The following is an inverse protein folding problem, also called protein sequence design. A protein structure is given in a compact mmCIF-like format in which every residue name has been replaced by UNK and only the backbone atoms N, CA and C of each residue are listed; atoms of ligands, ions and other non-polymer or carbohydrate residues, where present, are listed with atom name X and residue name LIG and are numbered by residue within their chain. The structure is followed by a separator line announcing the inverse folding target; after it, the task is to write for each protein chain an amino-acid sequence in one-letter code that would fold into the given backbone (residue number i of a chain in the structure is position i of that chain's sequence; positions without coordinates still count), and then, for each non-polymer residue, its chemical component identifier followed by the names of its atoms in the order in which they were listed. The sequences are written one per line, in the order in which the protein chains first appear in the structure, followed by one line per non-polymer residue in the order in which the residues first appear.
data_IF_564245620203
#
_entry.id   IF_564245620203
#
_cell.length_a   1.000
_cell.length_b   1.000
_cell.length_c   1.000
_cell.angle_alpha   90.00
_cell.angle_beta   90.00
_cell.angle_gamma   90.00
#
_symmetry.space_group_name_H-M   'P 1'
#
loop_
_entity.id
_entity.type
_entity.pdbx_description
1 polymer ?
#
# COMPACT_ATOMS: atom_id res chain seq x y z
N UNK A 1 24.04 -6.15 -1.41
CA UNK A 1 25.00 -6.32 -2.45
C UNK A 1 25.95 -4.84 -2.54
N UNK A 2 24.55 -3.69 -2.71
CA UNK A 2 25.64 -2.22 -2.73
C UNK A 2 26.10 -2.02 -1.22
N UNK A 3 25.34 -1.99 -0.07
CA UNK A 3 26.36 -2.01 0.79
C UNK A 3 27.61 -2.74 1.04
N UNK A 4 27.91 -3.82 0.37
CA UNK A 4 29.09 -4.71 0.13
C UNK A 4 30.09 -3.56 -0.56
N UNK A 5 30.01 -3.24 -1.77
CA UNK A 5 30.40 -2.38 -2.38
C UNK A 5 31.02 -1.65 -1.84
N UNK A 6 30.04 -0.10 -1.11
CA UNK A 6 30.35 0.87 -0.53
C UNK A 6 31.82 0.66 0.56
N UNK A 7 31.22 -0.57 1.28
CA UNK A 7 32.45 -1.21 2.11
C UNK A 7 33.94 -1.20 1.85
N UNK A 8 33.78 -1.89 0.54
CA UNK A 8 35.22 -2.59 0.08
C UNK A 8 35.85 -0.93 -0.77
N UNK A 9 35.16 -0.17 -1.29
CA UNK A 9 35.32 1.24 -1.99
C UNK A 9 35.72 2.32 -1.05
N UNK A 10 35.12 1.93 0.08
CA UNK A 10 35.29 3.53 0.98
C UNK A 10 36.55 4.27 1.37
N UNK A 11 37.51 3.66 1.19
CA UNK A 11 39.29 4.30 1.69
C UNK A 11 39.08 5.07 2.74
N UNK A 12 39.02 5.91 2.64
CA UNK A 12 38.95 7.22 4.10
C UNK A 12 37.89 8.10 4.14
N UNK A 13 36.80 7.56 3.30
CA UNK A 13 35.61 8.21 3.40
C UNK A 13 34.64 7.75 4.71
N UNK A 14 34.15 8.85 5.85
CA UNK A 14 33.57 8.27 7.05
C UNK A 14 31.98 7.91 5.81
N UNK A 15 31.87 6.53 6.59
CA UNK A 15 30.46 6.21 5.53
C UNK A 15 29.42 5.61 7.10
N UNK A 16 28.06 6.23 6.73
CA UNK A 16 26.67 5.78 7.50
C UNK A 16 25.89 4.94 6.64
N UNK A 17 25.45 4.21 7.22
CA UNK A 17 24.36 3.28 6.10
C UNK A 17 22.81 3.03 6.99
N UNK A 18 21.98 3.72 6.96
CA UNK A 18 20.46 3.81 7.01
C UNK A 18 19.91 2.59 6.76
N UNK A 19 19.14 1.91 7.58
CA UNK A 19 18.20 0.86 6.60
C UNK A 19 16.91 1.19 7.88
N UNK A 20 16.16 1.50 6.40
CA UNK A 20 14.64 1.98 6.95
C UNK A 20 14.04 1.07 6.63
N UNK A 21 12.64 0.60 7.00
CA UNK A 21 11.45 -0.12 7.03
C UNK A 21 10.72 0.03 5.99
N UNK A 22 9.45 0.16 5.15
CA UNK A 22 8.29 0.86 4.41
C UNK A 22 8.45 1.80 5.49
N UNK A 23 8.97 3.14 4.31
CA UNK A 23 8.31 4.72 4.55
C UNK A 23 7.29 4.77 4.42
N UNK A 24 6.42 5.36 5.25
CA UNK A 24 4.73 6.33 4.75
C UNK A 24 5.31 7.51 4.91
N UNK A 25 3.85 8.28 4.37
CA UNK A 25 4.32 9.36 4.43
C UNK A 25 4.17 10.53 5.60
N UNK A 26 4.72 11.38 5.66
CA UNK A 26 5.20 12.34 6.91
C UNK A 26 4.36 12.45 8.18
N UNK A 27 5.00 12.27 9.41
CA UNK A 27 4.02 12.64 10.63
C UNK A 27 4.00 13.85 10.78
N UNK A 28 4.81 14.68 10.72
CA UNK A 28 4.87 16.14 10.98
C UNK A 28 5.31 16.95 10.22
N UNK A 29 6.89 17.33 9.71
CA UNK A 29 7.58 17.91 9.01
C UNK A 29 7.44 17.01 7.44
N UNK A 30 8.36 18.00 6.21
CA UNK A 30 7.50 19.62 6.13
C UNK A 30 5.87 19.97 6.16
N UNK A 31 4.96 19.36 6.49
CA UNK A 31 3.69 18.87 6.43
C UNK A 31 2.78 17.41 7.01
N UNK A 32 1.96 17.43 7.73
CA UNK A 32 1.46 15.34 8.22
C UNK A 32 1.02 15.26 6.85
N UNK A 33 1.00 13.79 6.37
CA UNK A 33 1.07 13.82 4.96
C UNK A 33 1.05 13.61 3.39
N UNK A 34 2.22 14.27 3.69
CA UNK A 34 3.21 14.30 3.00
C UNK A 34 3.66 12.89 1.73
N UNK A 35 3.63 13.41 0.26
CA UNK A 35 4.14 11.58 -0.28
C UNK A 35 2.74 10.83 0.38
N UNK A 36 1.62 11.13 0.43
CA UNK A 36 0.79 9.83 0.00
C UNK A 36 0.54 8.86 -1.41
N UNK A 37 1.31 7.70 -1.41
CA UNK A 37 1.27 7.12 -2.21
C UNK A 37 0.11 5.96 -1.87
N UNK A 38 -0.44 5.78 -2.62
CA UNK A 38 -1.77 4.40 -2.52
C UNK A 38 -1.10 3.35 -2.71
N UNK A 39 -0.63 2.25 -1.27
CA UNK A 39 -0.64 0.99 -1.11
C UNK A 39 -1.68 0.38 -1.83
N UNK A 40 -2.01 -0.37 -3.02
CA UNK A 40 -2.38 -0.88 -4.50
C UNK A 40 -2.85 -2.42 -3.67
N UNK A 41 -3.18 -3.02 -2.94
CA UNK A 41 -3.57 -4.34 -1.95
C UNK A 41 -2.90 -5.10 -2.10
N UNK A 42 -1.87 -5.07 -0.62
CA UNK A 42 -0.53 -5.84 -0.34
C UNK A 42 -1.89 -7.46 -0.13
N UNK A 43 -1.08 -8.43 -0.75
CA UNK A 43 -1.42 -9.86 -0.35
C UNK A 43 -0.52 -10.16 0.90
N UNK A 44 -1.09 -9.90 2.46
CA UNK A 44 -0.21 -9.77 3.81
C UNK A 44 -1.12 -10.83 4.92
N UNK A 45 -0.56 -11.27 5.75
CA UNK A 45 -1.41 -12.25 6.53
C UNK A 45 -1.54 -11.38 7.49
N UNK A 46 -3.57 -11.19 7.99
CA UNK A 46 -3.65 -10.47 8.80
C UNK A 46 -2.78 -10.10 10.08
N UNK A 47 -2.45 -11.38 10.44
CA UNK A 47 -1.06 -11.00 11.95
C UNK A 47 0.39 -10.72 11.27
N UNK A 48 0.65 -10.49 10.25
CA UNK A 48 1.99 -9.97 9.89
C UNK A 48 2.17 -8.78 10.65
N UNK A 49 3.32 -8.53 11.21
CA UNK A 49 3.51 -7.19 11.68
C UNK A 49 4.20 -6.36 10.32
N UNK A 50 3.53 -5.37 10.07
CA UNK A 50 3.69 -4.62 9.14
C UNK A 50 4.99 -3.30 9.38
N UNK A 51 5.88 -3.47 9.44
CA UNK A 51 6.79 -2.17 10.00
C UNK A 51 6.61 -1.47 9.29
N UNK A 52 6.89 -0.36 9.33
CA UNK A 52 5.81 1.42 9.13
C UNK A 52 7.06 2.00 9.41
N UNK A 53 7.81 3.51 8.93
CA UNK A 53 8.52 4.34 9.49
C UNK A 53 8.03 5.41 8.92
N UNK A 54 7.26 6.84 9.60
CA UNK A 54 7.14 8.06 9.03
C UNK A 54 8.41 8.56 8.24
N UNK A 55 8.55 9.24 6.71
CA UNK A 55 9.47 9.82 6.22
C UNK A 55 10.67 10.62 7.12
N UNK A 56 9.74 11.43 7.71
CA UNK A 56 10.21 12.72 8.77
C UNK A 56 10.92 12.11 9.46
N UNK A 57 11.06 10.90 9.84
CA UNK A 57 11.37 10.27 11.08
C UNK A 57 12.79 9.23 10.90
N UNK A 58 12.33 9.12 9.54
CA UNK A 58 13.63 8.45 8.89
C UNK A 58 14.61 9.64 8.76
N UNK A 59 14.26 10.61 8.00
CA UNK A 59 15.20 12.00 8.37
C UNK A 59 16.42 12.17 9.28
N UNK A 60 14.87 12.25 10.37
CA UNK A 60 15.31 12.84 11.64
C UNK A 60 16.70 11.65 12.49
N UNK A 61 16.71 10.62 11.80
CA UNK A 61 17.07 9.46 12.36
C UNK A 61 18.74 9.51 11.00
N UNK A 62 18.63 10.10 10.43
CA UNK A 62 19.64 10.33 9.33
C UNK A 62 20.70 11.03 9.89
N UNK A 63 19.78 12.32 10.51
CA UNK A 63 20.54 13.65 11.03
C UNK A 63 21.37 13.23 12.41
N UNK A 64 20.71 12.59 13.25
CA UNK A 64 20.77 12.00 14.32
C UNK A 64 22.25 11.28 13.96
N UNK A 65 21.95 10.28 13.50
CA UNK A 65 23.23 8.87 12.93
C UNK A 65 24.29 10.12 12.32
N UNK A 66 24.33 11.05 11.74
CA UNK A 66 25.06 11.62 11.72
C UNK A 66 26.19 12.57 12.86
N UNK A 67 25.21 13.03 13.40
CA UNK A 67 26.00 13.62 14.61
C UNK A 67 26.70 13.11 15.61
N UNK A 68 25.87 11.55 16.08
CA UNK A 68 26.14 10.72 16.93
C UNK A 68 27.93 10.17 16.14
N UNK A 69 27.88 10.23 14.97
CA UNK A 69 29.63 9.58 14.29
C UNK A 69 30.30 11.13 13.81
N UNK A 70 30.00 12.00 13.88
CA UNK A 70 30.69 13.04 13.55
C UNK A 70 32.19 13.26 13.89
N UNK A 71 32.45 12.24 14.99
CA UNK A 71 33.69 12.24 16.03
C UNK A 71 34.62 10.99 16.06
N UNK A 72 33.68 9.96 15.38
CA UNK A 72 34.01 8.33 15.35
C UNK A 72 34.06 8.04 13.33
N UNK A 73 35.13 8.76 12.66
CA UNK A 73 35.19 8.54 10.94
C UNK A 73 35.46 7.27 10.85
N UNK A 74 35.84 6.80 11.72
CA UNK A 74 36.82 5.46 11.27
C UNK A 74 36.00 4.16 11.04
N UNK A 75 34.85 3.89 12.28
CA UNK A 75 33.89 2.75 12.09
C UNK A 75 32.78 3.05 10.96
N UNK A 76 32.61 2.10 10.19
CA UNK A 76 31.07 1.83 9.59
C UNK A 76 29.91 1.49 10.07
N UNK A 77 29.26 2.57 10.36
CA UNK A 77 27.86 2.00 11.11
C UNK A 77 27.12 2.00 10.56
N UNK A 78 25.78 0.90 10.36
CA UNK A 78 25.09 0.78 9.79
C UNK A 78 23.28 0.74 10.92
N UNK A 79 22.65 1.74 10.96
CA UNK A 79 21.34 1.76 11.78
C UNK A 79 20.15 1.10 10.89
N UNK A 80 19.45 0.25 11.44
CA UNK A 80 18.14 0.09 10.96
C UNK A 80 16.74 1.02 11.35
N UNK A 81 16.62 1.26 11.20
CA UNK A 81 14.92 2.44 11.41
C UNK A 81 14.00 1.83 11.21
N UNK A 82 13.32 1.25 12.26
CA UNK A 82 11.65 0.99 12.07
C UNK A 82 11.17 0.57 13.40
N UNK A 83 9.37 0.95 13.24
CA UNK A 83 9.14 0.86 14.33
C UNK A 83 8.82 -0.63 15.29
N UNK A 84 8.85 -1.70 14.31
CA UNK A 84 8.50 -2.63 14.36
C UNK A 84 8.66 -3.47 15.75
N UNK A 85 10.12 -3.30 16.21
CA UNK A 85 10.38 -3.41 17.64
C UNK A 85 10.04 -2.90 18.83
N UNK A 86 9.54 -1.73 18.73
CA UNK A 86 9.32 -0.89 19.95
C UNK A 86 7.49 -0.69 20.17
N UNK A 87 7.00 -0.95 18.87
CA UNK A 87 6.16 -0.15 18.75
C UNK A 87 5.11 -0.59 17.42
N UNK A 88 5.07 -2.22 17.43
CA UNK A 88 4.71 -3.21 16.37
C UNK A 88 3.00 -2.74 16.22
N UNK A 89 2.27 -2.88 14.70
CA UNK A 89 1.34 -2.90 14.18
C UNK A 89 1.43 -3.92 13.41
N UNK A 90 -0.02 -4.67 13.66
CA UNK A 90 -0.34 -5.68 12.52
C UNK A 90 -1.14 -5.09 11.69
N UNK A 91 -1.18 -5.74 10.43
CA UNK A 91 -1.85 -5.90 9.54
C UNK A 91 -3.50 -5.60 9.57
N UNK A 92 -4.09 -6.26 10.59
CA UNK A 92 -5.37 -6.63 11.21
C UNK A 92 -6.02 -5.03 11.55
N UNK A 93 -4.90 -4.44 12.25
CA UNK A 93 -5.12 -3.23 13.06
C UNK A 93 -5.10 -2.22 12.52
N UNK A 94 -4.51 -2.01 10.90
CA UNK A 94 -4.52 -0.80 9.83
C UNK A 94 -6.12 -1.01 9.47
N UNK A 95 -7.11 -2.12 9.27
CA UNK A 95 -7.89 -2.19 8.96
C UNK A 95 -8.57 -1.73 9.85
N UNK A 96 -8.79 -2.05 11.06
CA UNK A 96 -9.48 -1.50 12.01
C UNK A 96 -9.21 0.04 12.13
N UNK A 97 -8.52 0.75 11.89
CA UNK A 97 -7.79 2.03 11.90
C UNK A 97 -8.89 2.97 10.79
N UNK A 98 -8.76 2.13 9.98
CA UNK A 98 -9.15 2.75 8.74
C UNK A 98 -10.66 3.09 8.51
N UNK A 99 -11.29 1.72 9.40
CA UNK A 99 -12.80 1.42 9.36
C UNK A 99 -13.33 2.37 10.61
N UNK A 100 -12.95 2.52 11.63
CA UNK A 100 -12.86 3.36 12.56
C UNK A 100 -13.30 4.54 12.45
N UNK A 101 -12.37 5.26 11.70
CA UNK A 101 -11.77 6.69 11.01
C UNK A 101 -12.96 6.74 10.28
N UNK A 102 -13.22 5.73 9.20
CA UNK A 102 -14.55 6.56 8.16
C UNK A 102 -16.07 5.93 8.96
N UNK A 103 -16.09 5.19 9.74
CA UNK A 103 -17.04 5.31 10.74
C UNK A 103 -17.55 6.74 11.21
N UNK A 104 -16.59 7.55 11.87
CA UNK A 104 -16.59 8.78 12.78
C UNK A 104 -16.55 9.84 11.62
N UNK A 105 -16.07 9.46 10.20
CA UNK A 105 -15.87 10.53 9.94
C UNK A 105 -16.27 10.05 8.07
N UNK A 106 -17.53 10.08 8.02
CA UNK A 106 -18.23 9.35 6.57
C UNK A 106 -17.92 10.06 5.68
N UNK A 107 -17.68 9.57 3.79
CA UNK A 107 -17.09 10.18 2.87
C UNK A 107 -18.48 10.45 2.45
N UNK A 108 -18.86 12.02 2.14
CA UNK A 108 -19.75 11.96 1.13
C UNK A 108 -19.52 11.87 -0.31
N UNK A 109 -20.63 10.72 -0.72
CA UNK A 109 -20.89 10.65 -1.96
C UNK A 109 -20.73 11.58 -2.97
N UNK A 110 -21.18 11.24 -4.20
CA UNK A 110 -21.23 12.58 -5.34
C UNK A 110 -23.06 13.12 -5.42
N UNK A 111 -23.83 12.48 -4.17
CA UNK A 111 -25.20 12.90 -4.21
C UNK A 111 -25.22 13.23 -2.71
N UNK A 112 -24.20 13.39 -2.05
CA UNK A 112 -24.78 13.82 -0.86
C UNK A 112 -25.09 12.77 0.50
N UNK A 113 -24.77 11.19 -0.19
CA UNK A 113 -25.45 10.58 1.08
C UNK A 113 -24.43 10.53 1.81
N UNK A 114 -23.78 9.76 2.83
CA UNK A 114 -22.64 9.20 3.69
C UNK A 114 -22.52 7.65 3.17
N UNK A 115 -21.08 7.51 2.80
CA UNK A 115 -20.90 6.29 2.26
C UNK A 115 -20.94 5.30 3.62
N UNK A 116 -21.37 4.46 4.00
CA UNK A 116 -21.36 3.50 4.65
C UNK A 116 -20.22 2.25 4.36
N UNK A 117 -19.02 2.04 5.08
CA UNK A 117 -17.96 1.54 5.66
C UNK A 117 -18.69 0.36 5.30
N UNK A 118 -17.98 -0.59 5.01
CA UNK A 118 -18.04 -2.43 5.88
C UNK A 118 -16.94 -3.07 6.49
N UNK A 119 -16.91 -3.66 7.30
CA UNK A 119 -16.23 -4.40 7.89
C UNK A 119 -15.20 -5.08 6.87
N UNK A 120 -13.88 -4.72 6.16
CA UNK A 120 -12.80 -5.43 5.52
C UNK A 120 -13.25 -7.00 5.38
N UNK A 121 -13.12 -7.98 4.37
CA UNK A 121 -12.96 -9.15 4.56
C UNK A 121 -11.37 -9.29 3.93
N UNK A 122 -10.76 -9.67 4.97
CA UNK A 122 -8.91 -10.15 5.48
C UNK A 122 -9.03 -11.43 4.24
N UNK A 123 -8.38 -11.65 2.95
CA UNK A 123 -7.71 -12.54 2.48
C UNK A 123 -6.39 -13.18 3.13
N UNK A 124 -6.75 -13.79 4.48
CA UNK A 124 -5.66 -14.66 5.19
C UNK A 124 -5.42 -15.83 4.65
N UNK A 125 -5.63 -16.05 3.57
CA UNK A 125 -5.44 -17.40 2.97
C UNK A 125 -4.96 -17.60 1.37
N UNK A 126 -3.97 -18.12 1.12
CA UNK A 126 -3.73 -18.28 -0.37
C UNK A 126 -5.21 -18.67 -1.24
N UNK A 127 -5.72 -19.92 -0.44
CA UNK A 127 -7.05 -20.30 -1.03
C UNK A 127 -8.08 -19.36 -0.67
N UNK A 128 -8.37 -18.16 0.08
CA UNK A 128 -9.22 -17.62 0.17
C UNK A 128 -9.18 -16.31 -1.14
N UNK A 129 -7.57 -16.17 -1.34
CA UNK A 129 -7.17 -15.49 -2.32
C UNK A 129 -7.20 -15.81 -3.90
N UNK A 130 -7.55 -17.15 -3.37
CA UNK A 130 -7.55 -17.89 -5.26
C UNK A 130 -8.74 -18.03 -5.71
N UNK A 131 -9.50 -18.04 -4.61
CA UNK A 131 -11.41 -18.15 -4.32
C UNK A 131 -12.27 -17.18 -4.58
N UNK A 132 -11.21 -15.52 -4.65
CA UNK A 132 -11.67 -14.46 -4.39
C UNK A 132 -11.44 -14.16 -6.02
N UNK A 133 -9.94 -14.24 -6.55
CA UNK A 133 -9.76 -14.24 -8.18
C UNK A 133 -10.49 -14.98 -8.98
N UNK A 134 -10.75 -15.64 -8.31
CA UNK A 134 -11.47 -16.62 -9.81
C UNK A 134 -12.91 -16.25 -9.80
N UNK A 135 -13.26 -16.05 -8.57
CA UNK A 135 -15.04 -15.12 -8.88
C UNK A 135 -14.84 -13.93 -9.77
N UNK A 136 -13.77 -13.04 -9.08
CA UNK A 136 -14.00 -11.34 -9.43
C UNK A 136 -13.27 -11.37 -10.90
N UNK A 137 -12.29 -12.08 -11.30
CA UNK A 137 -11.48 -12.15 -12.31
C UNK A 137 -11.45 -13.01 -13.47
N UNK A 138 -11.06 -14.36 -13.11
CA UNK A 138 -11.47 -15.74 -13.82
C UNK A 138 -12.50 -15.88 -14.34
N UNK A 139 -13.27 -16.18 -13.39
CA UNK A 139 -14.62 -16.60 -14.31
C UNK A 139 -15.13 -15.47 -14.95
N UNK A 140 -15.58 -14.20 -14.93
CA UNK A 140 -15.84 -13.33 -15.91
C UNK A 140 -15.11 -13.12 -17.29
N UNK A 141 -13.60 -13.85 -17.42
CA UNK A 141 -12.98 -13.80 -18.18
C UNK A 141 -12.85 -15.00 -19.02
N UNK A 142 -13.26 -16.19 -18.34
CA UNK A 142 -13.49 -17.89 -19.19
C UNK A 142 -14.65 -17.17 -19.56
N UNK A 143 -16.07 -16.83 -18.67
CA UNK A 143 -17.28 -17.02 -19.36
C UNK A 143 -17.22 -15.32 -20.74
N UNK A 144 -16.50 -14.73 -20.50
CA UNK A 144 -16.13 -13.99 -21.80
C UNK A 144 -15.80 -14.50 -22.91
N UNK A 145 -14.97 -15.59 -22.79
CA UNK A 145 -13.84 -16.73 -23.81
C UNK A 145 -14.83 -17.64 -24.39
N UNK A 146 -15.79 -18.22 -23.80
CA UNK A 146 -16.43 -19.06 -24.14
C UNK A 146 -17.85 -18.80 -24.83
N UNK A 147 -18.23 -17.43 -24.41
CA UNK A 147 -19.02 -16.35 -25.50
C UNK A 147 -18.52 -16.31 -26.70
N UNK A 148 -17.49 -15.89 -26.62
CA UNK A 148 -16.42 -15.27 -28.03
C UNK A 148 -16.84 -16.98 -28.54
N UNK A 149 -16.41 -17.88 -28.48
CA UNK A 149 -15.95 -19.09 -28.74
C UNK A 149 -17.44 -19.49 -29.13
N UNK A 150 -18.41 -19.52 -28.36
CA UNK A 150 -19.53 -20.01 -29.03
C UNK A 150 -20.39 -19.51 -30.29
N UNK A 151 -19.83 -18.24 -30.31
CA UNK A 151 -20.80 -17.39 -31.81
C UNK A 151 -21.97 -16.56 -31.18
N UNK A 152 -22.26 -16.26 -29.79
CA UNK A 152 -23.20 -15.57 -29.07
C UNK A 152 -23.00 -14.17 -29.30
N UNK A 153 -23.42 -13.43 -29.54
CA UNK A 153 -23.45 -12.28 -29.94
C UNK A 153 -23.12 -11.08 -28.78
N UNK A 154 -22.42 -10.81 -28.21
CA UNK A 154 -22.28 -9.78 -27.35
C UNK A 154 -23.42 -8.94 -27.17
N UNK A 155 -24.58 -8.45 -27.86
CA UNK A 155 -25.87 -7.72 -27.93
C UNK A 155 -26.41 -8.50 -26.80
N UNK A 156 -26.64 -10.08 -26.60
CA UNK A 156 -27.48 -10.43 -26.17
C UNK A 156 -27.55 -10.22 -24.27
N UNK A 157 -26.11 -9.64 -23.81
CA UNK A 157 -25.89 -8.69 -22.52
C UNK A 157 -24.88 -7.55 -22.86
N UNK A 158 -25.45 -6.54 -23.53
CA UNK A 158 -25.10 -5.09 -24.27
C UNK A 158 -23.47 -4.91 -23.03
N UNK A 159 -22.56 -5.53 -24.02
CA UNK A 159 -21.49 -5.27 -22.76
C UNK A 159 -20.22 -5.45 -23.77
N UNK A 160 -20.27 -4.95 -24.69
CA UNK A 160 -19.24 -4.74 -25.98
C UNK A 160 -17.23 -4.02 -25.08
N UNK A 161 -16.60 -5.01 -25.32
CA UNK A 161 -15.40 -4.25 -24.45
C UNK A 161 -14.82 -3.35 -25.09
N UNK A 162 -15.38 -2.94 -26.64
CA UNK A 162 -14.89 -1.82 -26.86
C UNK A 162 -15.88 -1.03 -26.84
N UNK A 163 -17.15 -0.62 -25.79
CA UNK A 163 -17.86 -0.01 -25.50
C UNK A 163 -17.43 0.81 -24.32
N UNK A 164 -16.50 0.07 -23.69
CA UNK A 164 -15.94 0.37 -22.25
C UNK A 164 -15.26 1.64 -22.80
N UNK A 165 -15.93 2.83 -22.28
CA UNK A 165 -15.55 4.01 -22.07
C UNK A 165 -14.25 3.70 -20.78
N UNK A 166 -13.25 3.86 -21.09
CA UNK A 166 -12.16 3.47 -19.95
C UNK A 166 -11.93 4.86 -18.94
N UNK A 167 -12.43 5.86 -19.53
CA UNK A 167 -12.06 7.02 -18.17
C UNK A 167 -13.29 7.00 -17.65
N UNK A 168 -14.26 6.66 -18.42
CA UNK A 168 -15.67 7.00 -17.58
C UNK A 168 -15.37 5.27 -16.40
N UNK A 169 -15.02 3.68 -16.71
CA UNK A 169 -14.73 2.93 -15.99
C UNK A 169 -13.89 3.04 -14.62
N UNK A 170 -12.78 4.00 -15.27
CA UNK A 170 -11.51 4.54 -14.07
C UNK A 170 -12.44 5.74 -13.27
N UNK A 171 -13.06 6.51 -13.51
CA UNK A 171 -13.38 7.88 -13.08
C UNK A 171 -14.39 7.59 -12.15
N UNK A 172 -15.82 6.35 -12.61
CA UNK A 172 -17.11 6.41 -11.99
C UNK A 172 -17.18 5.35 -11.39
N UNK A 173 -16.30 4.26 -11.77
CA UNK A 173 -16.83 2.90 -11.11
C UNK A 173 -15.09 2.40 -10.29
N UNK A 174 -13.90 2.14 -10.97
CA UNK A 174 -12.98 1.74 -10.62
C UNK A 174 -12.38 2.67 -9.25
N UNK A 175 -12.06 4.02 -9.86
CA UNK A 175 -11.55 5.26 -8.88
C UNK A 175 -12.38 4.79 -7.68
N UNK A 176 -14.03 5.43 -7.61
CA UNK A 176 -14.37 5.61 -6.09
C UNK A 176 -15.15 4.47 -5.98
N UNK A 177 -14.93 3.38 -6.11
CA UNK A 177 -14.43 1.61 -5.48
C UNK A 177 -13.47 1.80 -4.77
N UNK A 178 -12.06 2.37 -5.54
CA UNK A 178 -11.33 2.32 -4.79
C UNK A 178 -10.70 3.12 -3.67
N UNK A 179 -11.95 4.45 -3.46
CA UNK A 179 -12.03 5.77 -2.59
C UNK A 179 -12.39 4.61 -1.83
N UNK A 180 -14.04 3.87 -1.83
CA UNK A 180 -14.69 3.36 -1.23
C UNK A 180 -13.49 1.93 0.06
N UNK A 181 -12.97 1.54 -0.98
CA UNK A 181 -12.05 0.34 -0.48
C UNK A 181 -10.52 0.72 0.00
N UNK A 182 -9.84 1.88 -0.37
CA UNK A 182 -8.27 1.88 0.08
C UNK A 182 -8.05 3.25 0.63
N UNK A 183 -8.54 4.48 -0.10
CA UNK A 183 -7.92 5.53 -0.04
C UNK A 183 -8.83 6.45 -0.70
N UNK A 184 -10.40 6.69 -0.04
CA UNK A 184 -10.90 7.95 0.31
C UNK A 184 -12.10 8.27 0.35
#
# INVERSE_FOLDING_TARGET
MGEMLLDHHKDNLPIIIIRPTMITSTYKEPFSGWNERKIDCLLVNSQTIFDLIPADMVVNSMIMAMVANANNPSSQMIYHVGSSLRNPVQFFQIHEFVFHYFTKNPYIDKYGNPVIVGKFKVLDSPAKFHKYMAVRSVLPLKLRRAMRESGMELDSFNFDPKSIDWEDYFLNVRIPGLLIYVVK
#
